data_IF_015800047266
#
_entry.id   IF_015800047266
#
_cell.length_a   1.000
_cell.length_b   1.000
_cell.length_c   1.000
_cell.angle_alpha   90.00
_cell.angle_beta   90.00
_cell.angle_gamma   90.00
#
_symmetry.space_group_name_H-M   'P 1'
#
loop_
_entity.id
_entity.type
_entity.pdbx_description
1 polymer ?
#
# COMPACT_ATOMS: atom_id res chain seq x y z
N UNK A 1 33.96 14.18 51.52
CA UNK A 1 34.50 15.73 51.32
C UNK A 1 32.60 15.80 50.33
N UNK A 2 32.42 16.84 50.91
CA UNK A 2 32.56 18.13 50.58
C UNK A 2 32.30 18.72 49.20
N UNK A 3 31.42 18.95 48.82
CA UNK A 3 30.41 20.33 48.47
C UNK A 3 29.10 20.37 46.98
N UNK A 4 28.07 19.86 47.26
CA UNK A 4 27.18 21.06 47.60
C UNK A 4 27.21 22.51 46.87
N UNK A 5 26.33 23.10 45.57
CA UNK A 5 25.10 23.73 45.59
C UNK A 5 24.80 24.12 44.20
N UNK A 6 23.17 24.17 43.66
CA UNK A 6 22.51 25.03 43.18
C UNK A 6 23.01 26.23 42.15
N UNK A 7 22.18 26.44 40.97
CA UNK A 7 21.19 27.16 40.60
C UNK A 7 20.47 27.70 39.41
N UNK A 8 18.87 27.53 39.78
CA UNK A 8 17.74 28.06 38.37
C UNK A 8 18.06 29.61 38.04
N UNK A 9 18.02 29.89 36.52
CA UNK A 9 17.60 31.07 35.98
C UNK A 9 16.53 31.17 35.23
N UNK A 10 15.33 31.75 35.53
CA UNK A 10 14.72 32.06 34.79
C UNK A 10 14.61 33.50 34.26
N UNK A 11 14.22 33.28 32.83
CA UNK A 11 13.63 35.22 32.55
C UNK A 11 14.72 35.59 30.92
N UNK A 12 13.58 35.61 29.44
CA UNK A 12 13.18 36.82 29.67
C UNK A 12 12.40 36.44 28.05
N UNK A 13 11.62 36.91 28.06
CA UNK A 13 10.88 37.34 26.64
C UNK A 13 11.06 38.57 25.64
N UNK A 14 11.20 38.50 24.45
CA UNK A 14 10.87 38.82 23.39
C UNK A 14 9.97 38.24 22.38
N UNK A 15 8.37 39.02 22.60
CA UNK A 15 7.34 39.29 21.42
C UNK A 15 8.43 40.15 20.04
N UNK A 16 8.24 39.98 19.20
CA UNK A 16 8.64 40.34 18.01
C UNK A 16 7.63 40.45 16.83
N UNK A 17 6.58 40.99 16.73
CA UNK A 17 5.43 41.39 15.99
C UNK A 17 5.56 42.59 15.43
N UNK A 18 5.45 42.08 13.59
CA UNK A 18 5.90 42.96 12.48
C UNK A 18 5.50 42.49 11.03
N UNK A 19 4.82 42.29 10.32
CA UNK A 19 3.37 43.74 9.81
C UNK A 19 2.84 42.94 8.43
N UNK A 20 1.43 43.28 8.29
CA UNK A 20 0.90 43.25 6.97
C UNK A 20 1.66 43.40 5.76
N UNK A 21 1.20 42.45 5.13
CA UNK A 21 1.00 43.10 3.45
C UNK A 21 -0.34 42.47 2.52
N UNK A 22 -1.41 43.29 2.54
CA UNK A 22 -2.71 42.81 1.68
C UNK A 22 -2.05 43.60 0.42
N UNK A 23 -2.42 42.91 -0.29
CA UNK A 23 -2.69 43.89 -1.43
C UNK A 23 -2.45 43.00 -2.94
N UNK A 24 -3.02 42.45 -3.67
CA UNK A 24 -3.37 42.78 -5.56
C UNK A 24 -4.79 42.10 -6.09
N UNK A 25 -5.53 42.42 -5.08
CA UNK A 25 -6.55 42.66 -6.69
C UNK A 25 -6.76 43.49 -7.61
N UNK A 26 -6.82 42.79 -9.16
CA UNK A 26 -6.88 43.84 -10.14
C UNK A 26 -8.09 43.40 -11.02
N UNK A 27 -9.27 43.78 -10.97
CA UNK A 27 -10.29 44.32 -11.22
C UNK A 27 -10.05 44.61 -13.07
N UNK A 28 -11.07 44.79 -13.64
CA UNK A 28 -12.30 44.34 -14.26
C UNK A 28 -12.73 44.80 -15.50
N UNK A 29 -13.44 44.25 -16.75
CA UNK A 29 -14.82 44.20 -16.79
C UNK A 29 -15.26 43.82 -18.70
N UNK A 30 -16.43 43.71 -18.22
CA UNK A 30 -17.98 43.55 -19.16
C UNK A 30 -17.17 43.14 -20.36
N UNK A 31 -17.76 42.58 -21.05
CA UNK A 31 -19.05 42.39 -22.10
C UNK A 31 -19.37 41.36 -22.51
N UNK A 32 -20.97 41.24 -23.03
CA UNK A 32 -21.69 40.40 -23.71
C UNK A 32 -21.63 40.05 -25.12
N UNK A 33 -21.34 39.18 -25.63
CA UNK A 33 -21.59 38.37 -26.59
C UNK A 33 -22.26 36.77 -27.12
N UNK A 34 -23.45 36.56 -27.48
CA UNK A 34 -23.46 34.70 -27.71
C UNK A 34 -22.98 34.79 -29.21
N UNK A 35 -22.24 33.69 -29.52
CA UNK A 35 -21.71 32.93 -30.82
C UNK A 35 -21.40 31.36 -30.09
N UNK A 36 -22.34 30.96 -30.95
CA UNK A 36 -21.84 29.70 -31.24
C UNK A 36 -20.74 29.44 -31.77
N UNK A 37 -19.98 28.56 -31.46
CA UNK A 37 -19.12 27.74 -32.49
C UNK A 37 -18.45 26.71 -32.22
N UNK A 38 -18.91 25.47 -32.73
CA UNK A 38 -18.00 24.25 -32.92
C UNK A 38 -16.59 24.43 -33.06
N UNK A 39 -15.64 23.92 -32.41
CA UNK A 39 -14.62 23.36 -32.02
C UNK A 39 -13.75 22.79 -31.32
N UNK A 40 -13.42 21.55 -31.84
CA UNK A 40 -12.98 20.48 -31.35
C UNK A 40 -11.69 20.54 -30.65
N UNK A 41 -11.76 20.12 -29.30
CA UNK A 41 -10.28 19.84 -28.93
C UNK A 41 -10.28 18.43 -28.13
N UNK A 42 -9.55 17.48 -28.46
CA UNK A 42 -8.65 16.18 -28.26
C UNK A 42 -9.04 15.68 -26.84
N UNK A 43 -9.31 15.06 -26.49
CA UNK A 43 -9.20 14.38 -25.23
C UNK A 43 -8.11 13.64 -25.25
N UNK A 44 -6.84 13.90 -24.99
CA UNK A 44 -6.04 12.69 -24.88
C UNK A 44 -6.04 11.94 -23.70
N UNK A 45 -6.99 10.95 -24.13
CA UNK A 45 -7.45 9.44 -23.27
C UNK A 45 -6.11 9.18 -23.39
N UNK A 46 -5.77 9.19 -21.77
CA UNK A 46 -4.28 8.54 -21.08
C UNK A 46 -5.22 7.67 -20.49
N UNK A 47 -5.96 6.40 -21.44
CA UNK A 47 -5.50 5.11 -20.83
C UNK A 47 -4.47 4.26 -20.19
N UNK A 48 -4.32 4.77 -18.51
CA UNK A 48 -2.94 4.37 -18.44
C UNK A 48 -3.90 2.85 -17.61
N UNK A 49 -3.84 1.93 -19.14
CA UNK A 49 -4.57 0.00 -18.25
C UNK A 49 -2.71 -0.07 -17.13
N UNK A 50 -2.80 0.43 -15.99
CA UNK A 50 -2.29 -0.10 -15.36
C UNK A 50 -1.90 -1.87 -14.64
N UNK A 51 -2.18 -2.48 -16.08
CA UNK A 51 -1.98 -3.85 -15.55
C UNK A 51 0.24 -4.39 -16.66
N UNK A 52 0.42 -3.29 -15.72
CA UNK A 52 1.70 -3.90 -16.03
C UNK A 52 2.82 -4.66 -15.30
N UNK A 53 2.70 -5.77 -15.24
CA UNK A 53 3.88 -6.42 -14.41
C UNK A 53 5.14 -5.80 -14.88
N UNK A 54 5.71 -4.77 -14.16
CA UNK A 54 6.68 -4.37 -14.08
C UNK A 54 8.38 -5.53 -14.29
N UNK A 55 8.16 -5.55 -15.27
CA UNK A 55 9.58 -6.02 -15.35
C UNK A 55 10.79 -5.34 -15.93
N UNK A 56 10.28 -3.56 -15.83
CA UNK A 56 11.05 -3.08 -15.53
C UNK A 56 12.11 -2.65 -14.70
N UNK A 57 12.36 -3.73 -13.42
CA UNK A 57 13.40 -3.26 -12.29
C UNK A 57 14.14 -4.20 -12.13
N UNK A 58 14.48 -5.34 -13.39
CA UNK A 58 15.64 -5.97 -13.30
C UNK A 58 15.72 -7.56 -12.39
N UNK A 59 14.63 -7.88 -11.78
CA UNK A 59 14.69 -8.60 -11.55
C UNK A 59 13.25 -9.24 -11.55
N UNK A 60 13.36 -10.43 -11.26
CA UNK A 60 11.78 -11.48 -11.61
C UNK A 60 10.67 -11.82 -10.63
N UNK A 61 9.63 -11.27 -10.82
CA UNK A 61 8.47 -11.55 -9.70
C UNK A 61 7.90 -13.12 -10.32
N UNK A 62 7.45 -13.82 -9.66
CA UNK A 62 6.61 -14.67 -9.61
C UNK A 62 5.75 -14.66 -9.36
N UNK A 63 4.31 -14.33 -10.05
CA UNK A 63 2.86 -14.14 -8.98
C UNK A 63 3.08 -15.40 -8.54
N UNK A 64 1.81 -15.21 -7.16
CA UNK A 64 1.42 -16.25 -6.46
C UNK A 64 -0.19 -16.60 -7.12
N UNK A 65 -0.51 -17.44 -7.19
CA UNK A 65 -1.51 -18.21 -7.83
C UNK A 65 -0.86 -19.76 -8.55
N UNK A 66 -2.09 -20.63 -9.60
CA UNK A 66 -1.87 -21.07 -10.28
C UNK A 66 -0.84 -21.14 -11.64
N UNK A 67 0.04 -21.26 -11.07
CA UNK A 67 1.67 -21.32 -12.25
C UNK A 67 1.19 -21.49 -13.56
N UNK A 68 1.09 -20.36 -14.35
CA UNK A 68 1.37 -20.30 -15.67
C UNK A 68 0.42 -19.08 -16.33
N UNK A 69 -0.43 -18.41 -15.57
CA UNK A 69 -1.29 -17.34 -16.01
C UNK A 69 -0.83 -16.34 -15.47
N UNK A 70 -0.48 -15.23 -16.16
CA UNK A 70 -0.78 -13.59 -15.73
C UNK A 70 -2.07 -12.94 -15.44
N UNK A 71 -3.06 -13.84 -16.04
CA UNK A 71 -4.70 -13.37 -16.09
C UNK A 71 -5.23 -13.77 -14.54
N UNK A 72 -4.56 -14.22 -13.53
CA UNK A 72 -5.63 -14.38 -12.23
C UNK A 72 -4.55 -14.01 -10.79
N UNK A 73 -3.66 -12.81 -11.55
CA UNK A 73 -3.13 -12.45 -10.36
C UNK A 73 -3.69 -11.31 -9.55
N UNK A 74 -4.59 -10.44 -10.36
CA UNK A 74 -5.28 -9.27 -9.11
C UNK A 74 -6.85 -10.02 -8.80
N UNK A 75 -7.04 -9.86 -7.17
CA UNK A 75 -8.03 -10.22 -6.62
C UNK A 75 -8.64 -8.74 -6.77
N UNK A 76 -10.17 -8.86 -6.86
CA UNK A 76 -10.84 -7.71 -6.59
C UNK A 76 -11.66 -7.89 -5.36
N UNK A 77 -11.25 -6.95 -4.57
CA UNK A 77 -12.28 -7.10 -2.58
C UNK A 77 -12.35 -5.99 -2.48
N UNK A 78 -14.34 -5.35 -2.38
CA UNK A 78 -14.34 -4.04 -1.91
C UNK A 78 -13.72 -3.16 -2.79
N UNK A 79 -12.59 -1.88 -2.01
CA UNK A 79 -12.66 -0.64 -2.63
C UNK A 79 -10.87 -1.39 -3.18
N UNK A 80 -10.71 -2.13 -3.08
CA UNK A 80 -9.00 -3.17 -3.60
C UNK A 80 -9.07 -4.01 -4.88
N UNK A 81 -7.91 -3.65 -5.97
CA UNK A 81 -7.47 -4.74 -6.35
C UNK A 81 -6.25 -5.34 -5.74
N UNK A 82 -5.51 -6.31 -5.78
CA UNK A 82 -5.29 -7.02 -4.83
C UNK A 82 -4.14 -7.99 -5.64
N UNK A 83 -3.13 -7.61 -5.95
CA UNK A 83 -2.08 -8.22 -6.37
C UNK A 83 -1.15 -9.45 -5.27
N UNK A 84 -0.43 -10.79 -5.77
CA UNK A 84 0.17 -10.84 -5.00
C UNK A 84 1.67 -11.91 -5.65
N UNK A 85 3.33 -11.26 -5.68
CA UNK A 85 4.32 -11.62 -6.14
C UNK A 85 5.08 -12.10 -4.98
N UNK A 86 5.92 -13.04 -5.72
CA UNK A 86 6.82 -13.13 -4.93
C UNK A 86 8.54 -13.79 -5.15
N UNK A 87 9.82 -13.18 -5.16
CA UNK A 87 10.90 -13.38 -5.39
C UNK A 87 11.82 -13.25 -4.34
N UNK A 88 13.18 -13.34 -4.99
CA UNK A 88 14.58 -13.54 -4.26
C UNK A 88 14.47 -13.11 -2.84
N UNK A 89 14.80 -13.26 -1.54
CA UNK A 89 14.78 -12.37 -0.56
C UNK A 89 15.55 -11.29 -0.31
N UNK A 90 14.81 -10.14 0.19
CA UNK A 90 15.36 -8.86 0.39
C UNK A 90 16.27 -8.47 1.17
N UNK A 91 17.65 -7.39 1.62
CA UNK A 91 17.45 -7.05 3.10
C UNK A 91 16.93 -5.90 3.03
N UNK A 92 16.31 -5.65 4.38
CA UNK A 92 15.48 -4.14 4.92
C UNK A 92 15.80 -3.32 5.79
N UNK A 93 15.57 -2.36 5.40
CA UNK A 93 16.57 -1.47 6.96
C UNK A 93 15.14 -0.38 7.17
N UNK A 94 15.11 -0.65 8.69
CA UNK A 94 15.74 -1.36 9.56
C UNK A 94 15.90 -2.94 9.93
N UNK A 95 17.01 -3.20 9.69
CA UNK A 95 17.19 -4.74 9.34
C UNK A 95 16.92 -5.36 10.82
N UNK A 96 15.81 -4.62 11.86
CA UNK A 96 15.22 -5.72 13.03
C UNK A 96 13.80 -6.07 12.61
N UNK A 97 13.26 -5.36 12.01
CA UNK A 97 12.01 -5.82 11.25
C UNK A 97 11.97 -7.07 10.50
N UNK A 98 11.47 -8.02 10.94
CA UNK A 98 10.84 -9.43 10.35
C UNK A 98 12.38 -10.26 10.18
N UNK A 99 11.86 -11.36 9.25
CA UNK A 99 13.13 -12.60 9.21
C UNK A 99 13.86 -11.75 7.90
N UNK A 100 15.79 -11.74 8.28
CA UNK A 100 16.47 -11.74 7.42
C UNK A 100 16.85 -12.35 6.26
N UNK A 101 17.55 -11.69 5.55
CA UNK A 101 17.65 -12.19 4.13
C UNK A 101 17.96 -13.65 4.25
N UNK A 102 18.56 -13.78 4.51
CA UNK A 102 20.04 -15.07 4.88
C UNK A 102 19.33 -16.44 5.12
N UNK A 103 18.13 -15.87 6.06
CA UNK A 103 17.41 -16.96 7.15
C UNK A 103 15.93 -17.34 5.81
N UNK A 104 15.73 -16.32 5.05
CA UNK A 104 14.44 -16.75 4.27
C UNK A 104 14.49 -17.36 2.95
N UNK A 105 13.51 -18.10 2.55
CA UNK A 105 13.09 -18.69 1.38
C UNK A 105 12.87 -17.79 -0.22
N UNK A 106 11.73 -16.72 0.37
CA UNK A 106 11.61 -15.88 -0.67
C UNK A 106 11.31 -14.25 0.11
N UNK A 107 11.12 -13.44 -0.83
CA UNK A 107 10.08 -12.42 0.02
C UNK A 107 8.85 -12.32 -1.15
N UNK A 108 8.10 -12.02 -0.27
CA UNK A 108 6.39 -12.04 -0.27
C UNK A 108 5.68 -10.83 -0.28
N UNK A 109 5.06 -10.15 -1.16
CA UNK A 109 4.80 -9.09 -1.57
C UNK A 109 2.83 -8.90 -1.74
N UNK A 110 2.30 -8.12 -1.10
CA UNK A 110 0.90 -7.94 -1.62
C UNK A 110 0.87 -6.59 -2.22
N UNK A 111 0.45 -5.99 -3.56
CA UNK A 111 0.19 -4.71 -4.25
C UNK A 111 -1.18 -4.38 -4.11
N UNK A 112 -1.56 -3.36 -3.52
CA UNK A 112 -2.87 -2.70 -2.89
C UNK A 112 -3.02 -1.45 -3.42
N UNK A 113 -3.73 -1.59 -4.38
CA UNK A 113 -4.44 -0.56 -5.04
C UNK A 113 -5.72 -0.02 -4.92
N UNK A 114 -6.39 1.12 -5.39
CA UNK A 114 -7.71 1.52 -5.17
C UNK A 114 -8.00 0.69 -6.40
N UNK A 115 -9.10 0.28 -6.38
CA UNK A 115 -9.78 -0.30 -7.73
C UNK A 115 -10.75 1.13 -7.78
N UNK A 116 -11.95 1.15 -8.80
CA UNK A 116 -13.26 2.17 -9.21
C UNK A 116 -13.87 2.74 -7.95
N UNK A 117 -14.31 1.10 -7.07
CA UNK A 117 -14.77 1.87 -5.74
C UNK A 117 -14.40 2.51 -4.65
N UNK A 118 -12.31 2.02 -4.59
CA UNK A 118 -11.81 2.76 -3.65
C UNK A 118 -11.84 4.38 -4.27
N UNK A 119 -12.62 4.87 -5.24
CA UNK A 119 -12.73 6.18 -5.37
C UNK A 119 -13.69 7.10 -4.80
N UNK A 120 -14.76 6.03 -4.23
CA UNK A 120 -15.86 6.66 -3.13
C UNK A 120 -15.03 7.26 -1.74
N UNK A 121 -13.75 6.14 -1.47
CA UNK A 121 -12.52 6.83 -0.40
C UNK A 121 -12.06 8.01 -0.68
N UNK A 122 -12.07 8.73 -1.51
CA UNK A 122 -11.23 9.64 -1.62
C UNK A 122 -9.85 9.25 -2.23
N UNK A 123 -9.46 7.97 -2.79
CA UNK A 123 -8.60 7.17 -2.94
C UNK A 123 -8.26 7.77 -4.59
N UNK A 124 -7.32 8.42 -6.01
CA UNK A 124 -7.29 7.86 -7.49
C UNK A 124 -7.08 6.47 -7.54
N UNK A 125 -7.87 5.82 -8.24
CA UNK A 125 -8.15 4.82 -9.18
C UNK A 125 -6.88 4.52 -9.48
N UNK A 126 -6.32 3.19 -9.02
CA UNK A 126 -4.68 2.70 -9.48
C UNK A 126 -3.80 3.48 -8.32
N UNK A 127 -4.20 4.32 -7.10
CA UNK A 127 -3.21 4.31 -6.57
C UNK A 127 -2.69 3.81 -5.20
N UNK A 128 -1.71 3.03 -4.91
CA UNK A 128 -1.53 2.74 -3.33
C UNK A 128 -1.86 2.50 -2.59
N UNK A 129 -3.03 1.95 -1.79
CA UNK A 129 -3.53 2.26 -0.55
C UNK A 129 -2.62 2.24 0.61
N UNK A 130 -2.19 3.23 1.25
CA UNK A 130 -1.38 3.10 2.48
C UNK A 130 -1.82 3.47 4.04
N UNK A 131 -0.74 2.82 4.90
CA UNK A 131 -1.80 2.27 6.32
C UNK A 131 -2.29 0.99 6.53
N UNK A 132 -2.68 -0.08 5.59
CA UNK A 132 -3.56 -0.85 5.66
C UNK A 132 -3.04 -1.59 6.86
N UNK A 133 -3.60 -2.29 7.62
CA UNK A 133 -2.94 -4.05 8.32
C UNK A 133 -3.26 -4.93 7.44
N UNK A 134 -2.04 -5.64 7.27
CA UNK A 134 -2.34 -6.41 5.82
C UNK A 134 -1.71 -7.83 6.28
N UNK A 135 -2.63 -8.88 7.43
CA UNK A 135 -2.19 -9.93 7.62
C UNK A 135 -1.98 -11.36 6.51
N UNK A 136 -1.13 -12.17 6.72
CA UNK A 136 -1.04 -13.09 5.87
C UNK A 136 -0.79 -14.79 6.67
N UNK A 137 -0.89 -15.49 6.08
CA UNK A 137 -1.32 -17.16 6.14
C UNK A 137 -0.90 -17.75 4.78
N UNK A 138 -0.18 -18.80 5.17
CA UNK A 138 0.63 -19.72 3.78
C UNK A 138 -0.29 -20.97 4.32
N UNK A 139 -1.09 -21.67 3.86
CA UNK A 139 -1.80 -22.74 3.72
C UNK A 139 -1.58 -24.27 3.21
N UNK A 140 -1.07 -25.17 3.79
CA UNK A 140 -0.48 -26.25 2.75
C UNK A 140 -1.92 -27.15 2.43
N UNK A 141 -2.14 -27.37 1.16
CA UNK A 141 -3.39 -27.85 1.17
C UNK A 141 -3.48 -29.19 0.89
N UNK A 142 -2.54 -29.86 1.32
CA UNK A 142 -2.07 -31.26 1.44
C UNK A 142 -2.79 -31.90 2.79
N UNK A 143 -2.80 -30.55 3.89
CA UNK A 143 -3.01 -30.82 5.48
C UNK A 143 -4.23 -29.99 5.56
N UNK A 144 -4.23 -29.17 5.05
CA UNK A 144 -5.52 -28.01 4.84
C UNK A 144 -5.15 -27.03 6.22
N UNK A 145 -3.95 -27.11 6.88
CA UNK A 145 -3.23 -26.31 7.89
C UNK A 145 -2.39 -25.45 7.53
N UNK A 146 -1.99 -24.33 8.55
CA UNK A 146 -1.28 -23.80 8.50
C UNK A 146 -0.10 -23.91 8.59
N UNK A 147 1.29 -24.06 7.20
CA UNK A 147 2.22 -24.63 7.13
C UNK A 147 2.98 -24.19 8.96
N UNK A 148 3.59 -25.25 9.47
CA UNK A 148 4.60 -24.95 10.41
C UNK A 148 5.62 -24.68 10.65
N UNK A 149 5.98 -23.29 11.20
CA UNK A 149 7.25 -22.74 10.51
C UNK A 149 6.65 -20.87 11.61
N UNK A 150 5.10 -20.96 12.64
CA UNK A 150 5.65 -19.87 12.83
C UNK A 150 5.48 -18.59 12.42
N UNK A 151 6.12 -17.90 12.50
CA UNK A 151 6.02 -15.88 11.97
C UNK A 151 6.22 -16.07 10.79
N UNK A 152 7.18 -17.11 10.26
CA UNK A 152 8.10 -17.41 9.18
C UNK A 152 6.83 -17.57 7.59
N UNK A 153 5.49 -18.30 8.24
CA UNK A 153 4.45 -18.78 6.91
C UNK A 153 3.17 -18.03 7.60
N UNK A 154 3.02 -17.51 8.75
CA UNK A 154 1.76 -16.68 8.78
C UNK A 154 2.27 -15.19 9.70
N UNK A 155 1.66 -13.96 9.21
CA UNK A 155 2.04 -12.88 10.27
C UNK A 155 1.36 -11.96 9.85
N UNK A 156 1.96 -10.43 10.29
CA UNK A 156 1.73 -9.49 9.62
C UNK A 156 2.23 -8.81 8.22
N UNK A 157 2.13 -8.04 7.24
CA UNK A 157 3.46 -7.59 6.58
C UNK A 157 3.36 -6.46 7.50
N UNK A 158 5.16 -5.75 6.47
CA UNK A 158 5.43 -4.19 7.26
C UNK A 158 5.23 -3.56 5.74
N UNK A 159 5.07 -2.45 5.80
CA UNK A 159 5.10 -1.43 4.93
C UNK A 159 6.28 -1.14 4.79
N UNK A 160 6.81 -1.51 3.22
CA UNK A 160 8.30 -0.75 2.50
C UNK A 160 8.25 0.27 1.01
N UNK A 161 9.19 0.00 1.24
CA UNK A 161 9.30 0.81 -0.47
C UNK A 161 10.62 -0.43 -1.06
N UNK A 162 10.15 -0.94 -2.51
CA UNK A 162 11.35 -1.02 -3.28
C UNK A 162 11.57 0.14 -4.59
N UNK A 163 12.13 -0.60 -5.53
CA UNK A 163 12.09 0.49 -6.55
C UNK A 163 11.08 0.95 -7.72
N UNK A 164 10.21 -0.25 -7.38
CA UNK A 164 9.00 0.10 -8.33
C UNK A 164 8.05 0.40 -7.46
N UNK A 165 7.98 0.70 -6.14
CA UNK A 165 7.43 1.83 -5.23
C UNK A 165 6.64 0.97 -3.99
N UNK A 166 6.09 1.63 -3.13
CA UNK A 166 5.31 1.39 -1.96
C UNK A 166 4.46 -0.02 -2.14
N UNK A 167 4.62 -0.93 -1.14
CA UNK A 167 3.98 -2.48 -1.29
C UNK A 167 3.88 -2.83 0.37
N UNK A 168 3.53 -4.27 0.55
CA UNK A 168 3.33 -4.67 1.60
C UNK A 168 3.61 -5.92 1.94
N UNK A 169 4.79 -6.03 2.59
CA UNK A 169 5.45 -7.45 2.30
C UNK A 169 6.21 -7.98 3.55
N UNK A 170 6.46 -9.17 3.21
CA UNK A 170 7.56 -10.08 4.47
C UNK A 170 8.70 -10.91 3.56
N UNK A 171 9.37 -11.04 4.23
CA UNK A 171 10.72 -12.06 4.08
C UNK A 171 10.27 -13.58 4.42
N UNK A 172 9.71 -14.77 3.93
CA UNK A 172 8.97 -16.13 4.49
C UNK A 172 9.86 -17.23 4.01
N UNK A 173 10.25 -18.25 5.26
CA UNK A 173 10.88 -19.19 5.16
C UNK A 173 9.64 -20.10 4.48
N UNK A 174 10.06 -20.62 3.74
CA UNK A 174 9.24 -22.07 3.00
C UNK A 174 9.93 -23.10 2.06
N UNK A 175 10.19 -23.76 2.55
CA UNK A 175 11.52 -24.80 2.23
C UNK A 175 11.13 -25.49 1.34
N UNK A 176 9.49 -26.41 1.71
CA UNK A 176 8.96 -27.55 1.08
C UNK A 176 7.93 -26.90 -0.11
N UNK A 177 8.46 -27.96 -1.48
CA UNK A 177 7.77 -27.54 -2.33
C UNK A 177 6.25 -28.34 -2.23
N UNK A 178 4.97 -27.54 -2.84
CA UNK A 178 3.64 -28.11 -2.62
C UNK A 178 3.34 -27.27 -3.35
N UNK A 179 1.57 -27.39 -3.38
CA UNK A 179 0.61 -26.66 -3.61
C UNK A 179 -0.04 -25.91 -2.50
N UNK A 180 -0.38 -24.73 -2.06
CA UNK A 180 -0.24 -23.63 -1.15
C UNK A 180 -1.20 -22.91 -1.42
N UNK A 181 -1.95 -22.47 -0.52
CA UNK A 181 -3.26 -21.38 -0.50
C UNK A 181 -2.63 -20.25 0.50
N UNK A 182 -2.26 -18.68 -0.01
CA UNK A 182 -1.96 -17.64 0.34
C UNK A 182 -3.53 -16.86 0.97
N UNK A 183 -3.82 -16.40 2.51
CA UNK A 183 -4.91 -15.98 2.39
C UNK A 183 -4.38 -14.47 2.80
N UNK A 184 -4.95 -13.71 2.91
CA UNK A 184 -4.67 -11.88 3.04
C UNK A 184 -6.08 -11.72 3.91
N UNK A 185 -5.73 -11.07 5.12
CA UNK A 185 -6.74 -10.54 5.93
C UNK A 185 -6.55 -9.23 6.13
N UNK A 186 -6.99 -7.75 5.33
CA UNK A 186 -7.08 -6.85 5.08
C UNK A 186 -7.92 -5.89 6.15
N UNK A 187 -7.04 -4.97 7.21
CA UNK A 187 -7.95 -4.22 7.92
C UNK A 187 -8.01 -2.84 7.39
N UNK A 188 -8.78 -2.29 7.44
CA UNK A 188 -8.98 -0.68 7.17
C UNK A 188 -8.08 0.15 8.05
N UNK A 189 -7.05 1.33 7.50
CA UNK A 189 -6.43 2.43 8.18
C UNK A 189 -6.98 2.89 9.20
N UNK A 190 -8.57 3.13 9.15
CA UNK A 190 -9.20 3.79 10.00
C UNK A 190 -8.78 3.23 11.74
N UNK A 191 -8.77 1.66 11.89
CA UNK A 191 -8.13 1.22 12.77
C UNK A 191 -6.91 1.92 13.53
N UNK A 192 -5.94 2.11 12.68
CA UNK A 192 -4.70 3.48 13.18
C UNK A 192 -5.03 5.04 13.42
N UNK A 193 -6.31 4.92 13.04
CA UNK A 193 -6.81 6.68 13.01
C UNK A 193 -6.92 7.63 11.76
N UNK A 194 -6.55 6.63 10.63
CA UNK A 194 -7.01 7.48 9.44
C UNK A 194 -8.88 8.14 9.56
N UNK A 195 -8.48 8.80 9.26
CA UNK A 195 -10.27 9.82 9.11
C UNK A 195 -10.69 10.13 7.19
N UNK A 196 -11.90 10.02 7.03
CA UNK A 196 -12.09 10.44 6.08
C UNK A 196 -12.99 11.51 6.27
N UNK A 197 -13.40 13.01 5.52
CA UNK A 197 -14.09 13.88 5.23
C UNK A 197 -15.42 13.25 4.78
N UNK A 198 -16.64 14.14 5.71
CA UNK A 198 -17.91 13.08 5.78
C UNK A 198 -19.09 14.51 5.47
N UNK A 199 -18.49 16.07 5.83
CA UNK A 199 -19.90 16.89 5.45
C UNK A 199 -19.88 16.95 3.63
N UNK A 200 -20.92 17.73 3.66
CA UNK A 200 -21.27 17.87 2.30
C UNK A 200 -20.38 18.30 1.25
N UNK A 201 -19.55 19.43 1.56
CA UNK A 201 -18.89 20.46 0.52
C UNK A 201 -17.62 19.71 0.38
N UNK A 202 -16.79 18.68 0.69
CA UNK A 202 -15.82 18.18 0.78
C UNK A 202 -15.17 16.77 1.15
N UNK A 203 -16.57 15.80 2.05
CA UNK A 203 -17.01 14.67 2.13
C UNK A 203 -16.58 13.75 1.02
N UNK A 204 -16.26 12.40 1.47
CA UNK A 204 -16.40 11.38 0.58
C UNK A 204 -17.46 11.18 0.79
N UNK A 205 -18.08 9.52 -0.45
CA UNK A 205 -19.24 9.13 -0.23
C UNK A 205 -18.97 7.48 0.31
N UNK A 206 -18.31 7.01 0.29
CA UNK A 206 -17.84 5.55 1.06
C UNK A 206 -17.13 5.79 2.72
N UNK A 207 -17.11 4.50 3.18
CA UNK A 207 -16.68 4.38 4.03
C UNK A 207 -15.63 3.31 4.63
N UNK A 208 -14.61 3.84 5.70
CA UNK A 208 -13.80 2.43 5.37
C UNK A 208 -14.94 1.32 5.91
N UNK A 209 -14.06 0.15 5.34
CA UNK A 209 -14.98 -1.44 5.85
C UNK A 209 -14.04 -1.52 7.67
N UNK A 210 -15.33 -2.48 8.19
CA UNK A 210 -15.43 -2.74 9.80
C UNK A 210 -14.57 -3.93 10.22
N UNK A 211 -14.92 -5.05 9.10
CA UNK A 211 -14.57 -5.92 9.17
C UNK A 211 -13.65 -6.67 8.31
N UNK A 212 -12.27 -6.82 8.15
CA UNK A 212 -11.13 -7.29 7.28
C UNK A 212 -11.54 -7.62 6.40
N UNK A 213 -11.08 -7.51 5.21
CA UNK A 213 -11.26 -8.00 3.53
C UNK A 213 -10.34 -9.03 3.51
N UNK A 214 -11.24 -10.51 3.18
CA UNK A 214 -10.26 -11.46 3.05
C UNK A 214 -10.08 -11.60 1.41
N UNK A 215 -8.67 -11.93 1.19
CA UNK A 215 -8.19 -12.46 0.21
C UNK A 215 -7.93 -13.55 -0.18
N UNK A 216 -7.87 -14.35 -1.22
CA UNK A 216 -7.31 -15.72 -1.04
C UNK A 216 -6.48 -15.94 -2.55
N UNK A 217 -5.35 -16.51 -2.61
CA UNK A 217 -4.93 -17.06 -3.96
C UNK A 217 -4.81 -18.56 -3.68
N UNK A 218 -5.37 -19.07 -4.36
CA UNK A 218 -5.33 -20.65 -3.88
C UNK A 218 -4.88 -21.52 -5.08
N UNK A 219 -4.25 -22.79 -5.15
CA UNK A 219 -3.39 -23.60 -5.88
C UNK A 219 -2.33 -22.44 -6.30
N UNK A 220 -1.43 -22.28 -5.53
CA UNK A 220 -0.14 -21.56 -5.64
C UNK A 220 0.84 -23.22 -5.63
N UNK A 221 1.39 -23.10 -6.95
CA UNK A 221 2.07 -24.44 -7.17
C UNK A 221 3.60 -23.83 -6.74
N UNK A 222 4.07 -24.01 -5.50
CA UNK A 222 5.43 -23.59 -5.22
C UNK A 222 6.54 -24.74 -5.03
N UNK A 223 7.56 -24.19 -5.75
CA UNK A 223 9.10 -25.30 -6.09
C UNK A 223 9.76 -24.09 -5.12
N UNK A 224 10.72 -24.70 -4.05
CA UNK A 224 11.75 -23.99 -3.83
C UNK A 224 12.67 -23.53 -5.22
N UNK A 225 13.30 -22.51 -5.01
CA UNK A 225 14.15 -21.30 -5.84
C UNK A 225 15.33 -21.55 -5.54
N UNK A 226 15.79 -21.40 -6.17
CA UNK A 226 17.23 -20.93 -6.00
C UNK A 226 17.76 -19.46 -6.94
N UNK A 227 18.07 -18.40 -6.48
CA UNK A 227 17.83 -17.12 -6.40
C UNK A 227 19.22 -16.55 -7.00
#
# INVERSE_FOLDING_TARGET
MKNKKIAALLGVLLAGSMAFSLAACGSSDSSNTSAKSDSSSQSSDSNSDSSASDSGTGFEEVPVGPSGTAEEQDQEVGPLTVGAVYFQPIDMEPSSMGLKAADASFHLEADIHANKKGTELGYGKGNFIPDLTVNYTIIDKSTGKEVEGGTATSGTFMQMNASDGPHYGANVKLDKAGTYQLKLSIESPAKKGWMLHVDPETGVKGHFWTEPLEVTFDNWEYTPRQW
#
